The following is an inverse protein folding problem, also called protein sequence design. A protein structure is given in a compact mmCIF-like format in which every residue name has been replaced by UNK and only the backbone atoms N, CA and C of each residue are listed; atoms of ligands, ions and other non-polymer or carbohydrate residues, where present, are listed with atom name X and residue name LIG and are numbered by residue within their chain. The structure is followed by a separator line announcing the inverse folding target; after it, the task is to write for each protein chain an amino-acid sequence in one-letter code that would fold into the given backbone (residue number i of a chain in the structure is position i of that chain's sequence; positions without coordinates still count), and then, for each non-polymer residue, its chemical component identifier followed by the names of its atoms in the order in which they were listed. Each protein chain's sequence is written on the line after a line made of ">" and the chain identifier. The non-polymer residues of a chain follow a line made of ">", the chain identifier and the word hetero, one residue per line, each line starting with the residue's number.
data_IF_084208697957
#
_entry.id   IF_084208697957
#
_cell.length_a   1.000
_cell.length_b   1.000
_cell.length_c   1.000
_cell.angle_alpha   90.00
_cell.angle_beta   90.00
_cell.angle_gamma   90.00
#
_symmetry.space_group_name_H-M   'P 1'
#
loop_
_entity.id
_entity.type
_entity.pdbx_description
1 polymer ?
#
# COMPACT_ATOMS: atom_id res chain seq x y z
N UNK A 1 -73.75 -44.04 27.93
CA UNK A 1 -73.30 -45.51 27.69
C UNK A 1 -72.20 -44.90 27.24
N UNK A 2 -71.04 -44.67 27.66
CA UNK A 2 -70.33 -44.49 29.27
C UNK A 2 -68.93 -43.86 29.10
N UNK A 3 -68.58 -43.05 30.25
CA UNK A 3 -67.48 -42.99 30.38
C UNK A 3 -66.25 -42.30 30.30
N UNK A 4 -66.31 -40.84 30.86
CA UNK A 4 -64.72 -40.39 31.06
C UNK A 4 -63.80 -40.90 31.85
N UNK A 5 -62.77 -40.96 31.63
CA UNK A 5 -61.97 -41.08 32.18
C UNK A 5 -60.74 -40.04 32.14
N UNK A 6 -60.51 -39.44 33.41
CA UNK A 6 -59.40 -39.15 34.12
C UNK A 6 -58.40 -38.54 33.59
N UNK A 7 -58.25 -37.09 33.80
CA UNK A 7 -57.19 -36.39 34.63
C UNK A 7 -55.56 -37.26 34.57
N UNK A 8 -54.75 -37.21 33.65
CA UNK A 8 -52.94 -37.43 33.91
C UNK A 8 -52.26 -36.14 33.79
N UNK A 9 -51.69 -35.74 34.56
CA UNK A 9 -51.24 -34.90 35.17
C UNK A 9 -49.99 -33.99 34.31
N UNK A 10 -50.48 -33.28 34.02
CA UNK A 10 -49.46 -32.81 32.76
C UNK A 10 -48.05 -31.61 33.75
N UNK A 11 -47.17 -32.54 33.71
CA UNK A 11 -46.09 -32.12 34.29
C UNK A 11 -45.80 -31.07 33.38
N UNK A 12 -45.25 -30.39 34.29
CA UNK A 12 -44.97 -28.62 33.81
C UNK A 12 -43.62 -28.44 33.54
N UNK A 13 -43.22 -29.01 32.03
CA UNK A 13 -42.24 -28.65 31.38
C UNK A 13 -42.36 -27.33 31.29
N UNK A 14 -41.50 -26.74 32.10
CA UNK A 14 -41.10 -24.92 32.02
C UNK A 14 -39.76 -25.31 31.30
N UNK A 15 -40.29 -24.38 30.37
CA UNK A 15 -39.30 -24.11 28.89
C UNK A 15 -37.56 -23.89 29.34
N UNK A 16 -36.91 -24.38 28.71
CA UNK A 16 -35.55 -23.59 29.22
C UNK A 16 -35.26 -22.74 28.95
N UNK A 17 -34.61 -21.86 29.88
CA UNK A 17 -33.78 -20.54 29.63
C UNK A 17 -33.55 -20.26 28.36
N UNK A 18 -33.82 -19.39 27.54
CA UNK A 18 -33.15 -18.60 26.37
C UNK A 18 -31.84 -18.37 26.67
N UNK A 19 -31.36 -19.51 25.31
CA UNK A 19 -29.71 -19.10 25.21
C UNK A 19 -29.20 -17.69 25.67
N UNK A 20 -27.93 -17.36 26.41
CA UNK A 20 -27.78 -15.95 26.09
C UNK A 20 -27.63 -15.64 25.02
N UNK A 21 -27.58 -14.16 24.74
CA UNK A 21 -27.12 -13.61 23.83
C UNK A 21 -25.97 -13.58 23.25
N UNK A 22 -25.89 -14.84 21.63
CA UNK A 22 -24.26 -15.09 21.40
C UNK A 22 -23.88 -13.31 20.89
N UNK A 23 -22.81 -13.28 21.77
CA UNK A 23 -21.79 -11.72 21.88
C UNK A 23 -21.21 -11.62 20.53
N UNK A 24 -22.22 -11.53 19.17
CA UNK A 24 -20.82 -11.85 18.56
C UNK A 24 -19.92 -10.69 18.51
N UNK A 25 -18.74 -11.12 18.01
CA UNK A 25 -17.93 -10.19 18.18
C UNK A 25 -18.07 -8.88 17.51
N UNK A 26 -17.57 -7.68 17.32
CA UNK A 26 -17.83 -6.49 16.38
C UNK A 26 -17.31 -6.73 15.06
N UNK A 27 -16.74 -7.86 14.78
CA UNK A 27 -16.05 -7.88 13.23
C UNK A 27 -16.23 -8.15 12.16
N UNK A 28 -17.19 -8.35 11.70
CA UNK A 28 -18.30 -8.26 11.03
C UNK A 28 -18.88 -7.73 10.25
N UNK A 29 -19.00 -6.13 11.05
CA UNK A 29 -20.23 -5.25 10.45
C UNK A 29 -19.54 -4.08 9.82
N UNK A 30 -18.10 -3.53 10.68
CA UNK A 30 -17.67 -2.76 9.55
C UNK A 30 -16.56 -3.41 8.22
N UNK A 31 -16.63 -4.29 7.63
CA UNK A 31 -16.14 -4.86 6.86
C UNK A 31 -17.31 -4.24 5.52
N UNK A 32 -18.21 -4.25 5.68
CA UNK A 32 -19.09 -3.37 4.46
C UNK A 32 -19.06 -1.96 4.58
N UNK A 33 -18.55 -1.58 5.33
CA UNK A 33 -18.69 0.06 5.53
C UNK A 33 -17.02 0.96 5.66
N UNK A 34 -15.60 -0.34 5.49
CA UNK A 34 -14.67 0.12 4.89
C UNK A 34 -14.76 -0.38 3.29
N UNK A 35 -15.30 -0.57 2.43
CA UNK A 35 -15.45 -0.88 1.34
C UNK A 35 -15.98 0.32 0.50
N UNK A 36 -16.56 0.93 1.18
CA UNK A 36 -17.86 2.40 0.27
C UNK A 36 -17.72 3.51 1.06
N UNK A 37 -16.30 3.28 1.65
CA UNK A 37 -15.71 4.62 2.32
C UNK A 37 -14.77 6.04 0.95
N UNK A 38 -15.25 6.58 0.58
CA UNK A 38 -14.36 7.57 -0.10
C UNK A 38 -12.99 7.58 0.22
N UNK A 39 -12.82 7.45 1.32
CA UNK A 39 -11.04 7.53 2.23
C UNK A 39 -10.23 6.06 1.66
N UNK A 40 -11.43 5.13 1.75
CA UNK A 40 -10.66 3.53 1.37
C UNK A 40 -10.46 3.07 0.20
N UNK A 41 -11.64 4.20 -0.94
CA UNK A 41 -10.94 3.92 -2.78
C UNK A 41 -9.72 4.92 -2.71
N UNK A 42 -9.52 6.02 -2.34
CA UNK A 42 -8.62 6.74 -2.08
C UNK A 42 -7.35 6.19 -1.20
N UNK A 43 -8.02 5.27 -0.28
CA UNK A 43 -6.36 4.32 0.10
C UNK A 43 -6.34 3.24 -0.78
N UNK A 44 -7.16 2.70 -1.50
CA UNK A 44 -6.50 1.42 -2.29
C UNK A 44 -6.07 2.07 -3.39
N UNK A 45 -6.14 3.30 -3.56
CA UNK A 45 -5.93 4.00 -4.93
C UNK A 45 -4.15 4.25 -4.22
N UNK A 46 -3.83 4.96 -3.77
CA UNK A 46 -2.97 4.97 -3.11
C UNK A 46 -1.78 4.05 -2.54
N UNK A 47 -2.10 3.41 -2.39
CA UNK A 47 -1.59 1.87 -1.84
C UNK A 47 -1.02 1.39 -3.30
N UNK A 48 -2.06 1.35 -4.14
CA UNK A 48 -1.77 0.91 -5.77
C UNK A 48 -0.86 1.37 -6.42
N UNK A 49 -0.83 2.72 -6.10
CA UNK A 49 -0.01 3.87 -6.86
C UNK A 49 1.33 3.70 -6.37
N UNK A 50 1.33 3.25 -4.82
CA UNK A 50 3.10 2.97 -3.71
C UNK A 50 3.55 1.62 -3.96
N UNK A 51 2.74 0.99 -4.22
CA UNK A 51 3.09 -0.53 -4.76
C UNK A 51 3.67 0.12 -6.21
N UNK A 52 3.09 0.12 -6.97
CA UNK A 52 4.06 0.55 -8.38
C UNK A 52 5.08 1.51 -8.93
N UNK A 53 4.67 2.24 -8.13
CA UNK A 53 6.06 3.14 -7.86
C UNK A 53 7.48 2.09 -7.42
N UNK A 54 7.03 2.00 -6.10
CA UNK A 54 7.72 1.19 -5.24
C UNK A 54 8.59 -0.02 -6.57
N UNK A 55 7.61 -1.00 -7.05
CA UNK A 55 8.04 -1.89 -8.03
C UNK A 55 8.96 -1.44 -9.32
N UNK A 56 8.17 -0.24 -9.79
CA UNK A 56 8.97 0.34 -11.06
C UNK A 56 10.15 0.81 -10.82
N UNK A 57 10.68 1.34 -9.48
CA UNK A 57 11.80 1.86 -8.87
C UNK A 57 12.96 0.95 -8.62
N UNK A 58 12.39 -0.48 -7.92
CA UNK A 58 13.60 -1.83 -7.74
C UNK A 58 13.63 -2.28 -9.29
N UNK A 59 12.76 -2.71 -10.44
CA UNK A 59 13.14 -2.72 -11.60
C UNK A 59 13.93 -2.13 -12.07
N UNK A 60 13.57 -0.53 -12.11
CA UNK A 60 15.22 0.26 -12.71
C UNK A 60 16.19 -0.05 -11.65
N UNK A 61 16.33 0.36 -10.21
CA UNK A 61 17.71 0.02 -9.49
C UNK A 61 18.57 -1.52 -9.95
N UNK A 62 17.46 -2.72 -10.67
CA UNK A 62 18.11 -4.03 -10.41
C UNK A 62 18.25 -4.49 -11.61
N UNK A 63 17.42 -4.03 -12.71
CA UNK A 63 17.51 -4.92 -14.01
C UNK A 63 18.74 -3.96 -15.02
N UNK A 64 19.39 -4.55 -15.43
CA UNK A 64 20.61 -4.45 -16.56
C UNK A 64 19.91 -4.32 -17.83
N UNK A 65 18.56 -3.36 -18.10
CA UNK A 65 17.77 -2.97 -19.38
C UNK A 65 17.72 -1.83 -19.98
N UNK A 66 18.28 -2.35 -21.38
CA UNK A 66 18.59 -1.39 -22.22
C UNK A 66 17.19 -0.72 -22.68
N UNK A 67 16.63 -0.71 -22.40
CA UNK A 67 15.07 0.40 -21.55
C UNK A 67 14.90 1.35 -20.70
N UNK A 68 16.35 1.83 -20.07
CA UNK A 68 16.28 2.31 -18.91
C UNK A 68 15.36 3.76 -19.40
N UNK A 69 15.21 4.09 -20.50
CA UNK A 69 14.25 5.59 -21.22
C UNK A 69 12.91 4.94 -20.79
N UNK A 70 12.91 3.92 -21.14
CA UNK A 70 11.16 3.62 -21.40
C UNK A 70 10.27 3.52 -19.78
N UNK A 71 11.65 3.22 -18.68
CA UNK A 71 10.63 3.33 -16.95
C UNK A 71 11.69 4.19 -16.47
N UNK A 72 12.32 4.96 -16.93
CA UNK A 72 12.37 6.77 -16.39
C UNK A 72 11.35 7.27 -16.29
N UNK A 73 10.62 7.57 -17.39
CA UNK A 73 9.33 8.67 -17.69
C UNK A 73 8.16 8.04 -17.18
N UNK A 74 8.01 7.12 -17.14
CA UNK A 74 6.43 6.59 -16.03
C UNK A 74 6.82 6.76 -14.85
N UNK A 75 8.54 6.96 -14.17
CA UNK A 75 8.52 6.76 -12.86
C UNK A 75 8.49 8.01 -12.61
N UNK A 76 9.01 8.95 -13.39
CA UNK A 76 9.23 10.69 -12.91
C UNK A 76 7.84 10.73 -13.22
N UNK A 77 6.91 10.15 -13.87
CA UNK A 77 5.17 10.72 -13.85
C UNK A 77 4.81 10.51 -12.31
N UNK A 78 5.25 9.26 -11.93
CA UNK A 78 4.67 8.72 -11.01
C UNK A 78 4.81 9.58 -9.54
N UNK A 79 5.91 9.80 -9.64
CA UNK A 79 6.82 10.80 -8.60
C UNK A 79 6.16 12.53 -8.40
N UNK A 80 6.07 13.08 -9.61
CA UNK A 80 5.32 14.01 -9.81
C UNK A 80 3.26 13.94 -9.71
N UNK A 81 2.94 13.02 -9.81
CA UNK A 81 1.67 12.47 -9.08
C UNK A 81 1.27 12.43 -7.63
N UNK A 82 2.83 12.10 -7.03
CA UNK A 82 2.57 12.00 -5.53
C UNK A 82 4.00 12.10 -4.76
N UNK A 83 4.88 13.47 -4.52
CA UNK A 83 5.71 13.93 -4.12
C UNK A 83 5.98 13.13 -2.57
N UNK A 84 4.66 12.96 -2.38
CA UNK A 84 4.93 12.70 -0.53
C UNK A 84 5.23 11.03 -0.51
N UNK A 85 4.46 10.67 -1.55
CA UNK A 85 4.65 8.73 -1.95
C UNK A 85 6.16 8.55 -1.83
N UNK A 86 6.85 9.33 -3.04
CA UNK A 86 8.20 9.19 -2.97
C UNK A 86 9.11 9.34 -2.11
N UNK A 87 8.63 10.63 -1.25
CA UNK A 87 9.27 10.62 0.03
C UNK A 87 8.89 9.51 0.81
N UNK A 88 7.64 8.98 1.23
CA UNK A 88 7.87 7.22 1.80
C UNK A 88 8.73 6.60 1.56
N UNK A 89 8.78 6.51 0.45
CA UNK A 89 9.80 5.14 -0.55
C UNK A 89 10.76 5.58 0.11
N UNK A 90 11.42 6.56 -0.16
CA UNK A 90 13.17 7.30 0.25
C UNK A 90 13.29 6.86 1.48
N UNK A 91 12.39 7.28 2.21
CA UNK A 91 12.72 6.46 4.26
C UNK A 91 13.01 5.30 4.20
N UNK A 92 11.68 4.69 3.42
CA UNK A 92 11.90 3.12 3.99
C UNK A 92 12.88 2.32 2.99
N UNK A 93 13.42 2.84 2.02
CA UNK A 93 14.52 2.05 1.39
C UNK A 93 15.89 2.68 2.37
N UNK A 94 15.89 3.89 2.86
CA UNK A 94 17.30 4.56 3.69
C UNK A 94 17.10 3.76 4.90
N UNK A 95 15.86 3.87 5.67
CA UNK A 95 15.79 2.82 6.72
C UNK A 95 15.85 1.01 6.74
N UNK A 96 15.85 0.68 5.08
CA UNK A 96 16.47 -0.61 4.79
C UNK A 96 17.94 -1.01 4.66
N UNK A 97 18.71 -0.08 4.96
CA UNK A 97 20.07 -0.21 4.54
C UNK A 97 20.77 0.03 5.45
N UNK A 98 21.98 -0.23 5.76
CA UNK A 98 22.77 -0.33 7.24
C UNK A 98 23.26 1.49 7.14
N UNK A 99 23.42 1.66 8.77
CA UNK A 99 23.45 3.56 8.53
C UNK A 99 24.73 4.23 7.92
N UNK A 100 25.60 2.92 7.76
CA UNK A 100 26.93 3.73 6.86
C UNK A 100 26.52 4.08 5.25
N UNK A 101 25.62 3.13 4.53
CA UNK A 101 25.43 3.62 3.27
C UNK A 101 23.93 4.42 3.67
N UNK A 102 23.13 4.52 4.56
CA UNK A 102 22.32 5.85 4.18
C UNK A 102 22.44 7.12 3.89
N UNK A 103 23.34 7.26 4.92
CA UNK A 103 24.23 9.04 4.31
C UNK A 103 24.33 9.00 2.69
N UNK A 104 25.43 8.14 2.16
CA UNK A 104 25.46 8.06 1.13
C UNK A 104 24.24 7.73 0.08
N UNK A 105 23.17 7.10 0.07
CA UNK A 105 22.35 6.58 -0.46
C UNK A 105 21.04 7.93 -0.40
N UNK A 106 21.06 8.79 0.67
CA UNK A 106 20.31 10.01 0.74
C UNK A 106 20.50 11.22 -0.31
N UNK A 107 22.47 11.21 0.16
CA UNK A 107 22.51 12.26 -1.08
C UNK A 107 22.51 11.59 -2.60
N UNK A 108 22.38 10.08 -2.60
CA UNK A 108 21.93 9.65 -4.08
C UNK A 108 20.62 10.28 -4.52
N UNK A 109 19.88 10.35 -3.81
CA UNK A 109 18.50 10.48 -4.16
C UNK A 109 18.11 12.12 -4.33
N UNK A 110 19.31 12.91 -3.36
CA UNK A 110 19.04 14.43 -3.64
C UNK A 110 19.59 14.89 -4.91
N UNK A 111 20.66 13.97 -5.30
CA UNK A 111 21.34 14.04 -6.68
C UNK A 111 20.15 13.36 -7.61
N UNK A 112 19.55 12.68 -7.40
CA UNK A 112 18.16 11.88 -8.75
C UNK A 112 17.51 12.87 -8.64
N UNK A 113 16.73 13.81 -7.95
CA UNK A 113 15.62 15.18 -7.65
C UNK A 113 16.30 16.23 -8.27
N UNK A 114 17.74 16.56 -8.75
CA UNK A 114 18.48 17.90 -9.02
C UNK A 114 18.11 18.15 -10.40
N UNK A 115 17.73 19.76 -10.05
CA UNK A 115 17.57 20.26 -11.21
C UNK A 115 16.15 19.47 -12.24
N UNK A 116 15.03 18.95 -11.73
CA UNK A 116 14.03 18.52 -11.78
C UNK A 116 13.32 19.00 -11.11
N UNK A 117 12.03 19.87 -12.47
CA UNK A 117 10.93 20.34 -11.93
C UNK A 117 9.64 19.86 -11.74
N UNK A 118 8.57 20.31 -11.07
CA UNK A 118 7.51 19.84 -11.44
C UNK A 118 6.69 19.58 -12.68
N UNK A 119 7.31 18.98 -14.07
CA UNK A 119 7.08 19.51 -15.58
C UNK A 119 7.14 17.53 -16.12
N UNK A 120 6.59 17.74 -17.51
CA UNK A 120 6.51 16.35 -17.88
C UNK A 120 7.24 16.79 -19.54
N UNK A 121 7.53 18.37 -19.35
CA UNK A 121 8.44 18.69 -20.13
C UNK A 121 9.56 17.61 -21.05
N UNK A 122 10.10 17.47 -22.37
CA UNK A 122 10.47 16.78 -22.54
C UNK A 122 12.31 16.71 -22.00
N UNK A 123 12.67 17.92 -21.94
CA UNK A 123 14.36 18.32 -21.18
C UNK A 123 14.02 18.19 -19.69
N UNK A 124 13.06 18.17 -19.01
CA UNK A 124 12.84 18.10 -17.32
C UNK A 124 13.23 16.19 -17.04
N UNK A 125 12.16 15.19 -18.66
CA UNK A 125 12.12 13.99 -18.38
C UNK A 125 13.52 13.63 -19.11
N UNK A 126 14.55 14.05 -19.74
CA UNK A 126 15.62 14.06 -20.07
C UNK A 126 16.89 13.92 -19.22
N UNK A 127 16.79 14.92 -18.46
CA UNK A 127 17.44 15.67 -17.22
C UNK A 127 17.08 14.49 -15.58
N UNK A 128 15.77 13.78 -15.77
CA UNK A 128 15.59 12.88 -14.69
C UNK A 128 16.34 11.65 -15.36
N UNK A 129 16.41 11.21 -16.32
CA UNK A 129 16.99 9.68 -17.38
C UNK A 129 18.53 10.20 -16.63
N UNK A 130 18.83 10.68 -17.34
CA UNK A 130 20.75 11.49 -16.71
C UNK A 130 20.73 10.48 -15.46
N UNK A 131 19.97 11.48 -14.44
CA UNK A 131 19.79 11.43 -13.00
C UNK A 131 19.88 10.07 -12.52
N UNK A 132 18.96 9.16 -13.43
CA UNK A 132 18.62 7.89 -12.87
C UNK A 132 19.87 6.91 -12.87
N UNK A 133 20.32 7.05 -14.11
CA UNK A 133 21.43 6.38 -14.84
C UNK A 133 22.81 6.63 -13.52
N UNK A 134 22.86 8.13 -13.11
CA UNK A 134 23.88 8.20 -12.14
C UNK A 134 23.56 7.75 -11.17
N UNK A 135 22.53 7.79 -10.43
CA UNK A 135 21.63 7.19 -9.16
C UNK A 135 21.56 5.77 -9.32
N UNK A 136 21.79 5.04 -10.17
CA UNK A 136 22.27 3.14 -9.93
C UNK A 136 23.06 3.16 -10.23
N UNK A 137 24.06 3.41 -11.01
CA UNK A 137 25.48 3.34 -10.57
C UNK A 137 26.20 3.40 -9.12
N UNK A 138 25.91 4.69 -8.77
CA UNK A 138 26.34 5.40 -7.27
C UNK A 138 25.61 3.89 -6.34
N UNK A 139 23.99 3.06 -6.82
CA UNK A 139 23.85 2.74 -5.63
C UNK A 139 24.28 1.15 -6.04
N UNK A 140 24.66 0.74 -6.87
CA UNK A 140 25.68 -0.38 -7.10
C UNK A 140 27.12 -0.61 -6.78
N UNK A 141 27.98 0.52 -6.21
CA UNK A 141 28.96 0.90 -6.41
C UNK A 141 28.93 0.42 -4.63
N UNK A 142 28.84 -0.74 -3.97
CA UNK A 142 29.03 -0.98 -2.99
C UNK A 142 30.05 -0.23 -1.98
#
# INVERSE_FOLDING_TARGET
>A
MMIAPSSSQASSCTPPPPPPPLFFPPFQQYFCAFLLCPLFLSSINSKILRQILKTLFEIVLFEDSGNQWSLSRPTLSLILISEQMFSDIRAQILASQPADQQQRLSLCFDKLMADVTRSLESKNRDKFTQNLTVFKHEFRVK
#
